data_IF_772343491865
#
_entry.id   IF_772343491865
#
_cell.length_a   1.000
_cell.length_b   1.000
_cell.length_c   1.000
_cell.angle_alpha   90.00
_cell.angle_beta   90.00
_cell.angle_gamma   90.00
#
_symmetry.space_group_name_H-M   'P 1'
#
loop_
_entity.id
_entity.type
_entity.pdbx_description
1 polymer ?
#
# COMPACT_ATOMS: atom_id res chain seq x y z
N UNK A 1 -32.12 -7.50 -12.35
CA UNK A 1 -30.00 -7.94 -12.31
C UNK A 1 -29.58 -7.23 -13.95
N UNK A 2 -28.10 -7.51 -14.09
CA UNK A 2 -28.02 -7.00 -15.22
C UNK A 2 -28.19 -8.66 -16.31
N UNK A 3 -28.40 -8.03 -17.44
CA UNK A 3 -28.90 -9.38 -18.83
C UNK A 3 -27.88 -9.92 -19.44
N UNK A 4 -26.88 -9.16 -19.47
CA UNK A 4 -25.52 -9.32 -20.13
C UNK A 4 -24.78 -10.43 -19.15
N UNK A 5 -24.32 -11.77 -20.09
CA UNK A 5 -23.68 -12.26 -19.68
C UNK A 5 -22.13 -12.88 -20.63
N UNK A 6 -21.43 -12.57 -19.98
CA UNK A 6 -19.81 -12.63 -20.31
C UNK A 6 -19.65 -12.29 -21.69
N UNK A 7 -20.50 -11.00 -22.20
CA UNK A 7 -19.86 -10.17 -23.20
C UNK A 7 -19.07 -8.73 -22.76
N UNK A 8 -18.26 -8.80 -23.50
CA UNK A 8 -16.92 -7.47 -23.04
C UNK A 8 -18.10 -6.20 -23.77
N UNK A 9 -16.91 -5.16 -22.63
CA UNK A 9 -17.91 -3.85 -22.45
C UNK A 9 -16.16 -2.66 -23.11
N UNK A 10 -16.04 -2.10 -24.16
CA UNK A 10 -14.77 -1.24 -24.57
C UNK A 10 -14.91 -0.17 -23.81
N UNK A 11 -16.13 0.49 -23.81
CA UNK A 11 -16.01 1.82 -22.76
C UNK A 11 -15.13 1.99 -21.97
N UNK A 12 -14.29 3.35 -21.84
CA UNK A 12 -13.50 3.32 -21.10
C UNK A 12 -14.07 3.95 -19.53
N UNK A 13 -13.24 2.92 -18.29
CA UNK A 13 -13.77 3.28 -17.20
C UNK A 13 -12.60 3.39 -16.19
N UNK A 14 -12.66 4.19 -14.89
CA UNK A 14 -11.83 4.13 -13.86
C UNK A 14 -12.38 3.83 -12.83
N UNK A 15 -11.50 3.40 -12.07
CA UNK A 15 -11.92 3.08 -10.16
C UNK A 15 -12.34 4.20 -9.56
N UNK A 16 -11.93 5.39 -10.24
CA UNK A 16 -12.81 6.53 -9.35
C UNK A 16 -14.67 6.59 -10.06
N UNK A 17 -14.87 5.74 -11.06
CA UNK A 17 -16.22 5.94 -11.52
C UNK A 17 -17.03 4.52 -11.07
N UNK A 18 -16.50 4.13 -10.24
CA UNK A 18 -16.97 2.65 -9.47
C UNK A 18 -18.32 3.42 -8.36
N UNK A 19 -17.81 4.61 -7.48
CA UNK A 19 -18.82 4.73 -6.44
C UNK A 19 -20.05 5.52 -7.32
N UNK A 20 -19.75 6.49 -8.16
CA UNK A 20 -21.01 6.88 -9.16
C UNK A 20 -21.79 5.81 -9.67
N UNK A 21 -21.06 5.07 -9.89
CA UNK A 21 -22.36 3.63 -10.88
C UNK A 21 -22.76 3.22 -9.75
N UNK A 22 -22.17 2.84 -8.44
CA UNK A 22 -22.83 2.20 -7.51
C UNK A 22 -24.25 2.94 -7.22
N UNK A 23 -23.77 4.16 -7.00
CA UNK A 23 -24.87 5.23 -6.08
C UNK A 23 -26.66 5.17 -7.17
N UNK A 24 -25.71 5.44 -8.57
CA UNK A 24 -26.35 5.62 -10.05
C UNK A 24 -27.50 4.17 -9.64
N UNK A 25 -26.98 2.86 -9.86
CA UNK A 25 -27.35 1.55 -9.52
C UNK A 25 -28.36 1.35 -8.71
N UNK A 26 -28.34 1.91 -7.68
CA UNK A 26 -29.18 1.64 -6.24
C UNK A 26 -30.02 2.90 -6.18
N UNK A 27 -29.78 4.11 -6.73
CA UNK A 27 -30.82 5.01 -6.88
C UNK A 27 -30.65 6.08 -5.35
N UNK A 28 -29.23 5.61 -5.46
CA UNK A 28 -28.93 6.93 -4.41
C UNK A 28 -28.01 8.36 -4.92
N UNK A 29 -28.58 9.59 -4.51
CA UNK A 29 -27.60 10.32 -4.25
C UNK A 29 -26.68 10.84 -3.65
N UNK A 30 -25.22 11.14 -3.93
CA UNK A 30 -24.46 11.19 -3.11
C UNK A 30 -24.69 12.19 -2.15
N UNK A 31 -24.83 12.19 -0.60
CA UNK A 31 -24.48 12.93 0.36
C UNK A 31 -24.12 14.01 0.32
N UNK A 32 -24.24 15.38 0.65
CA UNK A 32 -23.16 16.28 0.59
C UNK A 32 -22.74 16.79 2.06
N UNK A 33 -23.02 15.94 2.99
CA UNK A 33 -22.39 16.08 4.75
C UNK A 33 -22.95 14.70 4.80
N UNK A 34 -21.61 13.99 5.82
CA UNK A 34 -22.16 13.05 6.20
C UNK A 34 -21.22 13.18 7.87
N UNK A 35 -22.02 12.65 8.40
CA UNK A 35 -21.68 12.81 10.38
C UNK A 35 -21.32 14.23 10.92
N UNK A 36 -21.43 15.35 9.90
CA UNK A 36 -21.01 16.48 10.01
C UNK A 36 -20.09 17.23 9.01
N UNK A 37 -18.86 15.94 8.13
CA UNK A 37 -17.93 16.17 7.02
C UNK A 37 -18.78 16.87 5.95
N UNK A 38 -18.60 17.55 5.31
CA UNK A 38 -18.67 18.18 3.61
C UNK A 38 -17.82 17.18 3.44
N UNK A 39 -19.02 16.26 2.14
CA UNK A 39 -17.92 15.66 1.14
C UNK A 39 -17.67 16.14 -0.14
N UNK A 40 -16.00 15.82 -0.76
CA UNK A 40 -15.95 16.20 -2.38
C UNK A 40 -17.16 15.53 -3.00
N UNK A 41 -17.08 16.57 -4.11
CA UNK A 41 -17.54 15.80 -5.48
C UNK A 41 -16.98 14.91 -5.72
N UNK A 42 -17.77 13.69 -6.29
CA UNK A 42 -17.34 12.50 -7.29
C UNK A 42 -16.59 12.78 -8.43
N UNK A 43 -15.24 12.79 -8.64
CA UNK A 43 -14.50 12.97 -9.63
C UNK A 43 -15.01 11.94 -10.92
N UNK A 44 -15.51 10.70 -10.78
CA UNK A 44 -15.74 10.14 -11.32
C UNK A 44 -17.11 10.12 -12.08
N UNK A 45 -17.64 9.06 -13.43
CA UNK A 45 -18.75 9.54 -13.77
C UNK A 45 -19.12 8.11 -14.20
N UNK A 46 -20.60 7.94 -13.56
CA UNK A 46 -21.35 6.86 -13.62
C UNK A 46 -21.18 5.50 -15.25
N UNK A 47 -20.98 4.54 -15.34
CA UNK A 47 -20.88 3.69 -16.42
C UNK A 47 -22.23 2.81 -16.60
N UNK A 48 -23.04 3.05 -15.25
CA UNK A 48 -24.18 2.51 -15.33
C UNK A 48 -24.89 1.94 -16.41
N UNK A 49 -25.21 2.94 -17.74
CA UNK A 49 -25.54 2.61 -19.09
C UNK A 49 -24.71 1.54 -19.97
N UNK A 50 -23.80 1.59 -19.40
CA UNK A 50 -22.98 0.28 -20.15
C UNK A 50 -23.06 -1.25 -19.58
N UNK A 51 -24.01 -1.04 -18.24
CA UNK A 51 -24.38 -2.33 -17.93
C UNK A 51 -25.40 -2.95 -18.92
N UNK A 52 -25.85 -1.99 -19.71
CA UNK A 52 -27.67 -2.37 -20.29
C UNK A 52 -27.81 -2.31 -21.92
N UNK A 53 -26.21 -1.46 -22.64
CA UNK A 53 -26.11 -0.95 -23.63
C UNK A 53 -25.19 -1.26 -23.83
N UNK A 54 -24.15 -2.23 -24.72
CA UNK A 54 -23.04 -2.55 -25.36
C UNK A 54 -22.83 -1.16 -25.83
N UNK A 55 -23.54 -0.11 -26.82
CA UNK A 55 -22.94 1.19 -27.47
C UNK A 55 -23.19 2.36 -26.68
N UNK A 56 -23.21 2.32 -25.04
CA UNK A 56 -23.72 3.24 -24.40
C UNK A 56 -22.04 4.09 -24.65
N UNK A 57 -22.10 5.54 -24.83
CA UNK A 57 -21.37 6.32 -24.80
C UNK A 57 -20.11 6.08 -23.92
N UNK A 58 -18.56 6.15 -23.83
CA UNK A 58 -17.58 6.35 -22.95
C UNK A 58 -18.07 7.18 -21.93
N UNK A 59 -17.48 7.62 -20.83
CA UNK A 59 -17.02 8.32 -19.85
C UNK A 59 -17.13 10.17 -20.73
N UNK A 60 -17.23 11.11 -20.63
CA UNK A 60 -16.76 12.87 -21.08
C UNK A 60 -15.87 13.19 -20.48
N UNK A 61 -15.58 13.32 -19.25
CA UNK A 61 -14.76 13.98 -18.57
C UNK A 61 -13.65 13.51 -18.85
N UNK A 62 -12.25 14.36 -19.07
CA UNK A 62 -10.69 13.29 -19.09
C UNK A 62 -10.85 12.49 -17.25
N UNK A 63 -9.65 11.33 -17.95
CA UNK A 63 -9.48 11.24 -16.79
C UNK A 63 -7.51 11.65 -16.94
N UNK A 64 -7.03 12.39 -15.95
CA UNK A 64 -6.17 12.26 -15.05
C UNK A 64 -5.39 11.47 -14.45
N UNK A 65 -3.72 11.21 -14.72
CA UNK A 65 -3.04 10.41 -13.86
C UNK A 65 -1.89 11.35 -13.30
N UNK A 66 -1.50 10.96 -12.02
CA UNK A 66 -0.20 11.76 -11.52
C UNK A 66 -0.09 10.47 -10.60
N UNK A 67 1.65 9.61 -10.77
CA UNK A 67 2.39 9.12 -9.13
C UNK A 67 3.72 9.07 -9.45
N UNK A 68 4.24 9.96 -8.54
CA UNK A 68 5.47 9.80 -8.73
C UNK A 68 6.46 10.94 -9.63
N UNK A 69 5.58 11.78 -10.27
CA UNK A 69 5.89 12.91 -10.80
C UNK A 69 6.02 12.41 -12.57
N UNK A 70 5.41 11.19 -12.82
CA UNK A 70 4.96 10.52 -14.55
C UNK A 70 3.07 11.41 -13.85
N UNK A 71 2.85 11.33 -15.90
CA UNK A 71 1.70 12.26 -16.46
C UNK A 71 0.91 11.15 -16.83
N UNK A 72 -0.51 11.73 -16.91
CA UNK A 72 -0.81 11.46 -17.69
C UNK A 72 -2.50 11.98 -18.49
N UNK A 73 -3.02 12.05 -19.29
CA UNK A 73 -4.65 12.07 -19.44
C UNK A 73 -4.73 11.00 -20.61
N UNK A 74 -6.29 11.01 -20.38
CA UNK A 74 -7.02 10.26 -21.18
C UNK A 74 -8.56 11.32 -21.76
N UNK A 75 -8.26 11.00 -22.93
CA UNK A 75 -10.34 12.19 -22.80
C UNK A 75 -9.90 11.17 -24.44
N UNK A 76 -11.24 10.91 -24.52
CA UNK A 76 -12.38 10.95 -26.12
C UNK A 76 -11.42 10.00 -26.62
N UNK A 77 -10.95 8.45 -26.11
CA UNK A 77 -10.13 7.87 -26.95
C UNK A 77 -8.48 8.13 -27.30
N UNK A 78 -8.12 9.86 -26.93
CA UNK A 78 -6.94 9.21 -26.91
C UNK A 78 -6.12 9.89 -25.38
N UNK A 79 -4.61 9.32 -25.68
CA UNK A 79 -4.08 9.47 -24.22
C UNK A 79 -2.80 10.32 -24.36
N UNK A 80 -2.15 11.60 -23.71
CA UNK A 80 -0.52 11.59 -23.74
C UNK A 80 -0.41 11.40 -22.20
N UNK A 81 1.24 11.24 -22.23
CA UNK A 81 1.57 10.47 -21.38
C UNK A 81 3.40 10.99 -21.15
N UNK A 82 3.64 11.46 -20.06
CA UNK A 82 4.80 11.93 -19.85
C UNK A 82 6.17 11.51 -18.78
N UNK A 83 6.65 9.94 -19.33
CA UNK A 83 7.55 9.89 -18.18
C UNK A 83 8.65 10.47 -17.41
N UNK A 84 8.50 10.67 -15.92
CA UNK A 84 9.35 11.35 -15.63
C UNK A 84 10.80 10.48 -14.52
N UNK A 85 12.41 10.88 -15.59
CA UNK A 85 13.15 10.52 -14.48
C UNK A 85 12.98 11.75 -13.08
N UNK A 86 12.99 10.79 -11.93
CA UNK A 86 13.11 11.66 -10.83
C UNK A 86 14.36 12.09 -10.57
N UNK A 87 14.27 13.49 -9.86
CA UNK A 87 15.41 14.29 -9.33
C UNK A 87 15.60 15.17 -11.15
N UNK A 88 15.02 15.07 -12.13
CA UNK A 88 15.13 16.12 -12.92
C UNK A 88 14.13 17.30 -12.80
N UNK A 89 14.37 18.23 -13.78
CA UNK A 89 13.46 19.34 -14.09
C UNK A 89 12.07 19.09 -15.03
N UNK A 90 10.97 19.01 -14.33
CA UNK A 90 9.78 18.19 -15.27
C UNK A 90 9.70 19.20 -16.49
N UNK A 91 10.27 19.85 -16.76
CA UNK A 91 9.70 21.05 -18.12
C UNK A 91 11.19 20.31 -19.42
N UNK A 92 11.43 19.22 -18.87
CA UNK A 92 13.12 18.37 -19.60
C UNK A 92 11.61 17.23 -20.09
N UNK A 93 10.83 16.63 -19.62
CA UNK A 93 10.10 15.42 -19.63
C UNK A 93 9.47 15.69 -20.76
N UNK A 94 9.66 14.54 -22.17
CA UNK A 94 8.66 14.47 -23.18
C UNK A 94 7.77 13.86 -23.01
N UNK A 95 6.24 14.78 -23.80
CA UNK A 95 5.46 13.96 -24.01
C UNK A 95 5.35 13.13 -25.12
N UNK A 96 4.17 12.10 -25.07
CA UNK A 96 3.89 11.27 -25.95
C UNK A 96 2.64 11.21 -26.32
N UNK A 97 2.18 10.49 -27.28
CA UNK A 97 0.12 10.55 -27.54
C UNK A 97 0.43 9.49 -28.49
N UNK A 98 -0.97 8.86 -28.05
CA UNK A 98 -1.60 7.65 -28.36
C UNK A 98 -2.69 7.99 -28.44
N UNK A 99 -3.68 7.08 -29.91
CA UNK A 99 -5.30 6.96 -29.78
C UNK A 99 -5.53 5.75 -29.46
N UNK A 100 -5.74 5.18 -28.13
CA UNK A 100 -6.29 3.73 -28.08
C UNK A 100 -7.03 3.35 -28.31
N UNK A 101 -8.24 3.36 -29.22
CA UNK A 101 -8.93 2.49 -30.04
C UNK A 101 -8.23 1.67 -31.39
N UNK A 102 -6.96 2.51 -31.74
CA UNK A 102 -6.64 1.81 -32.48
C UNK A 102 -4.87 1.05 -32.01
N UNK A 103 -4.11 1.78 -30.86
CA UNK A 103 -3.34 1.27 -30.13
C UNK A 103 -3.73 1.54 -28.57
N UNK A 104 -4.09 0.12 -28.47
CA UNK A 104 -4.46 0.08 -26.88
C UNK A 104 -2.76 -0.28 -26.16
N UNK A 105 -1.93 -0.86 -26.62
CA UNK A 105 -0.48 -0.74 -26.44
C UNK A 105 0.32 0.31 -26.05
N UNK A 106 0.29 1.52 -26.93
CA UNK A 106 0.65 2.57 -26.48
C UNK A 106 2.19 2.77 -27.23
N UNK A 107 2.47 2.30 -28.20
CA UNK A 107 3.24 1.43 -29.64
C UNK A 107 3.42 2.85 -30.41
N UNK A 108 3.07 3.02 -31.21
CA UNK A 108 2.98 4.33 -31.95
C UNK A 108 2.81 5.72 -31.18
N UNK A 109 3.89 6.25 -31.08
CA UNK A 109 4.08 7.90 -30.63
C UNK A 109 3.15 8.93 -31.94
N UNK A 110 2.61 9.69 -31.57
CA UNK A 110 1.78 10.50 -32.86
C UNK A 110 1.99 11.97 -32.13
N UNK A 111 2.56 11.89 -31.30
CA UNK A 111 3.62 13.31 -30.89
C UNK A 111 3.63 14.23 -32.31
N UNK A 112 4.89 13.82 -33.03
CA UNK A 112 5.30 14.43 -34.00
C UNK A 112 3.97 14.64 -35.78
N UNK A 113 3.13 13.74 -35.55
CA UNK A 113 1.83 13.77 -36.27
C UNK A 113 0.68 14.64 -36.10
N UNK A 114 0.64 15.02 -34.60
CA UNK A 114 -0.87 15.14 -34.19
C UNK A 114 -0.08 16.66 -32.81
N UNK A 115 0.48 17.39 -33.17
CA UNK A 115 1.25 18.22 -32.11
C UNK A 115 0.38 19.32 -31.49
N UNK A 116 -0.45 20.14 -32.24
CA UNK A 116 -1.73 20.63 -31.73
C UNK A 116 -2.58 19.65 -30.44
N UNK A 117 -3.11 18.71 -30.97
CA UNK A 117 -3.75 17.72 -30.30
C UNK A 117 -3.20 17.54 -28.89
N UNK A 118 -1.41 16.99 -29.17
CA UNK A 118 -0.49 16.95 -27.78
C UNK A 118 -0.60 17.96 -26.66
N UNK A 119 -0.46 19.47 -27.37
CA UNK A 119 -0.79 20.74 -26.75
C UNK A 119 -1.54 20.81 -25.95
N UNK A 120 -2.82 20.76 -26.85
CA UNK A 120 -4.01 20.66 -26.03
C UNK A 120 -4.89 20.11 -24.78
N UNK A 121 -4.21 18.58 -25.22
CA UNK A 121 -4.25 17.80 -24.16
C UNK A 121 -2.99 17.87 -22.55
N UNK A 122 -1.76 18.63 -23.11
CA UNK A 122 -0.95 18.74 -22.04
C UNK A 122 -1.75 19.64 -20.91
N UNK A 123 -2.13 21.31 -21.77
CA UNK A 123 -2.64 21.94 -21.13
C UNK A 123 -3.65 21.79 -20.51
N UNK A 124 -4.87 20.67 -20.96
CA UNK A 124 -6.12 20.00 -20.42
C UNK A 124 -5.28 19.12 -18.81
N UNK A 125 -4.34 18.82 -19.07
CA UNK A 125 -3.60 18.01 -18.19
C UNK A 125 -3.25 18.67 -16.78
N UNK A 126 -2.71 20.27 -17.00
CA UNK A 126 -2.14 20.86 -16.25
C UNK A 126 -3.66 21.16 -15.24
N UNK A 127 -4.78 21.61 -15.99
CA UNK A 127 -5.84 22.16 -15.37
C UNK A 127 -6.59 21.06 -14.66
N UNK A 128 -6.56 19.72 -14.96
CA UNK A 128 -7.23 18.66 -13.98
C UNK A 128 -6.39 18.73 -12.36
N UNK A 129 -4.84 18.57 -12.55
CA UNK A 129 -3.87 18.57 -11.88
C UNK A 129 -3.97 19.50 -10.81
N UNK A 130 -4.16 20.78 -11.23
CA UNK A 130 -4.75 21.84 -10.54
C UNK A 130 -5.94 21.77 -9.29
N UNK A 131 -7.22 21.92 -10.53
CA UNK A 131 -8.34 21.18 -10.00
C UNK A 131 -8.33 20.41 -8.56
N UNK A 132 -7.52 19.39 -8.97
CA UNK A 132 -7.50 18.42 -8.09
C UNK A 132 -6.76 18.00 -6.88
N UNK A 133 -5.41 19.28 -7.03
CA UNK A 133 -4.88 19.55 -5.79
C UNK A 133 -3.88 18.44 -6.14
N UNK A 134 -3.05 18.27 -6.54
CA UNK A 134 -1.79 17.21 -7.48
C UNK A 134 -1.09 18.41 -7.26
N UNK A 135 -0.85 19.67 -7.50
CA UNK A 135 0.40 20.65 -7.26
C UNK A 135 0.55 21.19 -6.33
N UNK A 136 1.70 21.49 -5.64
CA UNK A 136 2.81 20.98 -6.66
C UNK A 136 3.62 19.70 -6.46
N UNK A 137 3.93 19.58 -8.43
CA UNK A 137 4.47 18.16 -8.30
C UNK A 137 5.25 17.68 -7.22
N UNK A 138 5.64 16.26 -7.09
CA UNK A 138 6.71 16.11 -5.67
C UNK A 138 7.39 14.46 -6.14
N UNK A 139 8.32 14.68 -6.82
CA UNK A 139 8.61 12.76 -7.64
C UNK A 139 9.81 12.25 -6.23
N UNK A 140 9.73 13.05 -5.39
CA UNK A 140 10.57 12.63 -3.76
C UNK A 140 9.54 11.16 -3.46
N UNK A 141 10.62 10.28 -4.04
CA UNK A 141 10.04 8.77 -3.35
C UNK A 141 9.99 8.85 -2.14
N UNK A 142 11.70 8.17 -1.62
CA UNK A 142 12.27 7.90 0.02
C UNK A 142 11.76 9.03 1.17
N UNK A 143 11.88 10.20 0.43
CA UNK A 143 11.57 11.55 1.66
C UNK A 143 10.64 11.82 2.09
N UNK A 144 9.42 11.51 0.66
CA UNK A 144 8.18 11.40 1.06
C UNK A 144 7.51 10.55 2.36
N UNK A 145 7.95 9.36 1.87
CA UNK A 145 7.64 8.43 3.23
C UNK A 145 8.58 8.47 4.45
N UNK A 146 9.78 9.15 4.56
CA UNK A 146 9.93 9.40 5.64
C UNK A 146 9.14 10.67 6.73
N UNK A 147 9.08 11.57 5.67
CA UNK A 147 8.26 13.17 6.31
C UNK A 147 6.87 12.18 6.80
N UNK A 148 6.16 12.08 6.05
CA UNK A 148 5.02 11.79 6.48
C UNK A 148 5.57 10.33 7.65
N UNK A 149 6.33 9.77 7.82
CA UNK A 149 6.06 8.84 9.32
C UNK A 149 6.48 9.87 10.44
N UNK A 150 7.29 10.79 10.32
CA UNK A 150 7.56 11.82 11.13
C UNK A 150 6.59 12.48 11.59
N UNK A 151 5.28 12.75 10.73
CA UNK A 151 4.35 13.78 11.24
C UNK A 151 3.54 13.14 11.78
N UNK A 152 3.33 11.81 11.42
CA UNK A 152 1.93 10.97 12.11
C UNK A 152 2.57 10.14 13.93
N UNK A 153 3.46 9.89 13.60
CA UNK A 153 4.45 9.35 14.97
C UNK A 153 5.23 10.54 15.51
N UNK A 154 5.97 11.39 15.41
CA UNK A 154 6.35 12.38 16.52
C UNK A 154 7.61 11.92 17.46
N UNK A 155 7.47 11.98 18.78
CA UNK A 155 8.20 11.38 19.52
C UNK A 155 7.83 10.11 20.32
N UNK A 156 6.63 9.35 19.76
CA UNK A 156 5.70 8.25 20.31
C UNK A 156 7.28 6.74 19.94
N UNK A 157 7.27 6.53 21.17
CA UNK A 157 8.52 4.98 20.97
C UNK A 157 7.75 3.90 21.58
N UNK A 158 6.46 3.54 21.72
CA UNK A 158 5.77 2.54 22.34
C UNK A 158 4.34 2.64 21.64
N UNK A 159 3.64 1.65 21.36
CA UNK A 159 2.65 1.56 20.77
C UNK A 159 1.75 0.48 20.99
N UNK A 160 0.69 0.63 21.58
CA UNK A 160 0.07 -0.64 22.01
C UNK A 160 -1.37 -0.85 21.16
N UNK A 161 -1.45 -1.96 20.44
CA UNK A 161 -2.55 -2.48 19.89
C UNK A 161 -3.43 -3.62 20.79
N UNK A 162 -4.68 -3.46 21.22
CA UNK A 162 -5.60 -4.54 21.99
C UNK A 162 -6.24 -5.43 21.03
N UNK A 163 -6.29 -6.18 21.10
CA UNK A 163 -6.70 -7.13 20.06
C UNK A 163 -8.05 -7.33 19.61
N UNK A 164 -8.73 -6.98 18.36
CA UNK A 164 -10.50 -6.99 17.92
C UNK A 164 -10.62 -5.51 17.13
N UNK A 165 -8.93 -4.68 17.61
CA UNK A 165 -9.33 -3.44 16.46
C UNK A 165 -9.16 -3.49 14.81
N UNK A 166 -9.66 -2.15 14.64
CA UNK A 166 -9.85 -2.42 13.22
C UNK A 166 -8.56 -2.38 12.61
N UNK A 167 -8.37 -2.53 11.17
CA UNK A 167 -7.20 -2.29 10.25
C UNK A 167 -6.33 -0.93 10.43
N UNK A 168 -5.02 -0.78 10.54
CA UNK A 168 -4.12 0.47 11.05
C UNK A 168 -3.34 0.64 9.78
N UNK A 169 -3.66 1.81 8.87
CA UNK A 169 -3.18 1.84 7.63
C UNK A 169 -1.31 2.26 7.37
N UNK A 170 -0.40 1.96 6.91
CA UNK A 170 0.60 1.73 6.91
C UNK A 170 1.13 3.11 7.52
N UNK A 171 0.78 4.65 6.91
CA UNK A 171 1.06 5.77 7.17
C UNK A 171 1.46 6.15 8.78
N UNK A 172 0.18 5.39 9.44
CA UNK A 172 0.01 5.69 11.27
C UNK A 172 0.56 4.27 11.70
N UNK A 173 1.17 3.38 11.49
CA UNK A 173 1.41 2.38 12.13
C UNK A 173 3.27 1.97 11.91
N UNK A 174 3.34 1.45 13.12
CA UNK A 174 4.70 2.28 13.77
C UNK A 174 5.83 1.65 12.74
N UNK A 175 7.19 2.88 12.77
CA UNK A 175 7.74 2.81 11.54
C UNK A 175 8.78 1.83 12.12
N UNK A 176 9.33 0.74 11.57
CA UNK A 176 10.18 -0.14 12.06
C UNK A 176 11.57 -0.13 10.97
N UNK A 177 11.13 0.40 9.99
CA UNK A 177 12.38 0.85 8.80
C UNK A 177 14.03 1.23 9.60
N UNK A 178 14.70 0.42 9.11
CA UNK A 178 16.66 0.49 9.51
C UNK A 178 16.50 1.15 11.22
N UNK A 179 15.77 -0.05 11.98
CA UNK A 179 15.99 0.48 13.54
C UNK A 179 15.59 -0.68 14.00
N UNK A 180 15.99 -0.77 15.69
CA UNK A 180 15.78 -1.28 16.10
C UNK A 180 14.28 -1.57 17.02
N UNK A 181 13.53 -2.88 17.00
CA UNK A 181 12.09 -2.77 17.38
C UNK A 181 12.18 -4.37 18.19
N UNK A 182 10.95 -4.16 19.64
CA UNK A 182 10.44 -4.95 20.15
C UNK A 182 8.91 -5.36 19.77
N UNK A 183 8.70 -6.56 19.28
CA UNK A 183 7.36 -6.58 19.11
C UNK A 183 7.03 -7.82 20.27
N UNK A 184 5.87 -7.57 21.15
CA UNK A 184 5.24 -8.36 22.59
C UNK A 184 3.94 -8.52 22.56
N UNK A 185 3.16 -9.42 22.20
CA UNK A 185 2.21 -10.49 22.64
C UNK A 185 1.92 -11.46 23.88
N UNK A 186 0.61 -10.54 24.65
CA UNK A 186 0.44 -10.81 25.55
C UNK A 186 -0.38 -12.03 25.36
N UNK A 187 -0.76 -12.73 25.83
CA UNK A 187 -1.60 -13.84 25.45
C UNK A 187 -2.55 -14.68 26.93
N UNK A 188 -3.82 -15.15 26.73
CA UNK A 188 -4.23 -15.50 28.06
C UNK A 188 -4.23 -17.25 27.89
N UNK A 189 -4.42 -17.65 26.96
CA UNK A 189 -4.37 -18.62 26.16
C UNK A 189 -3.53 -19.24 24.93
N UNK A 190 -3.28 -20.21 25.14
CA UNK A 190 -2.36 -20.50 23.79
C UNK A 190 -3.57 -20.76 22.53
N UNK A 191 -3.09 -20.95 21.65
CA UNK A 191 -3.60 -21.15 20.27
C UNK A 191 -2.67 -20.92 18.70
N UNK A 192 -2.90 -21.11 17.81
CA UNK A 192 -2.75 -21.08 16.24
C UNK A 192 -3.32 -19.69 15.56
N UNK A 193 -1.80 -18.93 14.63
CA UNK A 193 -2.77 -18.28 14.44
C UNK A 193 -2.15 -17.00 14.35
N UNK A 194 -2.30 -15.35 13.96
CA UNK A 194 -1.22 -14.62 13.70
C UNK A 194 -1.20 -13.55 15.02
N UNK A 195 -0.70 -12.94 15.42
CA UNK A 195 -0.25 -12.31 16.60
C UNK A 195 -0.65 -10.78 16.39
N UNK A 196 0.44 -10.85 15.15
CA UNK A 196 0.20 -9.42 14.51
C UNK A 196 0.98 -9.45 13.20
N UNK A 197 0.57 -8.80 12.07
CA UNK A 197 1.53 -8.76 10.77
C UNK A 197 0.97 -7.25 10.40
N UNK A 198 2.26 -7.20 10.27
CA UNK A 198 2.01 -5.35 9.07
C UNK A 198 3.14 -5.52 7.32
N UNK A 199 1.50 -5.76 6.71
CA UNK A 199 2.56 -6.00 5.28
C UNK A 199 1.49 -6.96 4.23
N UNK A 200 1.61 -7.37 3.36
CA UNK A 200 1.45 -8.83 2.55
C UNK A 200 2.37 -9.77 1.58
N UNK A 201 1.98 -10.01 1.13
CA UNK A 201 2.58 -11.09 0.10
C UNK A 201 3.83 -10.98 -0.65
N UNK A 202 4.36 -9.68 -0.60
CA UNK A 202 4.95 -8.65 -1.48
C UNK A 202 6.53 -8.21 -0.88
N UNK A 203 6.10 -8.04 0.64
CA UNK A 203 6.72 -6.80 1.45
C UNK A 203 5.77 -6.83 3.06
N UNK A 204 6.62 -7.46 3.93
CA UNK A 204 5.70 -7.25 6.09
C UNK A 204 6.58 -7.54 6.74
N UNK A 205 5.65 -8.13 7.67
CA UNK A 205 6.38 -8.67 8.89
C UNK A 205 5.86 -9.55 9.49
N UNK A 206 5.37 -10.91 9.86
CA UNK A 206 4.54 -11.60 10.68
C UNK A 206 5.27 -11.85 12.04
N UNK A 207 4.12 -12.02 13.48
CA UNK A 207 4.66 -12.93 14.17
C UNK A 207 3.18 -13.70 14.86
N UNK A 208 3.59 -15.07 14.68
CA UNK A 208 2.21 -16.09 14.46
C UNK A 208 2.85 -17.32 15.51
N UNK A 209 2.10 -17.93 16.06
CA UNK A 209 1.83 -19.14 16.38
C UNK A 209 1.59 -20.56 15.09
N UNK A 210 2.53 -21.18 15.09
CA UNK A 210 2.43 -22.07 14.31
C UNK A 210 3.16 -24.05 14.75
N UNK A 211 1.95 -24.59 14.57
CA UNK A 211 2.48 -26.38 15.61
C UNK A 211 2.72 -25.87 16.60
N UNK A 212 2.27 -25.05 17.74
CA UNK A 212 2.50 -24.82 18.53
C UNK A 212 4.14 -24.05 19.04
N UNK A 213 4.50 -23.66 17.82
CA UNK A 213 5.84 -22.61 17.98
C UNK A 213 5.63 -21.33 17.38
N UNK A 214 6.39 -20.32 18.22
CA UNK A 214 6.20 -18.93 17.88
C UNK A 214 7.20 -19.09 16.21
N UNK A 215 6.71 -18.37 15.66
CA UNK A 215 7.18 -17.91 14.38
C UNK A 215 7.08 -16.44 14.02
N UNK A 216 8.14 -16.05 13.38
CA UNK A 216 8.22 -14.89 13.01
C UNK A 216 8.93 -14.92 11.81
N UNK A 217 8.34 -14.33 10.46
CA UNK A 217 9.03 -13.71 9.24
C UNK A 217 9.06 -12.42 8.92
N UNK A 218 9.54 -12.40 7.88
CA UNK A 218 10.54 -10.94 7.57
C UNK A 218 10.07 -10.89 6.35
N UNK A 219 9.43 -10.61 4.99
CA UNK A 219 9.36 -10.89 3.71
C UNK A 219 9.65 -8.94 3.21
N UNK A 220 10.88 -9.61 2.73
CA UNK A 220 11.85 -8.35 2.05
C UNK A 220 11.61 -8.50 0.79
N UNK A 221 10.55 -8.01 -0.28
CA UNK A 221 10.06 -8.28 -2.21
C UNK A 221 10.03 -9.02 -2.01
N UNK A 222 9.40 -10.27 -1.52
CA UNK A 222 8.83 -11.64 -1.41
C UNK A 222 10.30 -12.28 -0.94
N UNK A 223 10.95 -11.77 -0.48
CA UNK A 223 12.94 -12.76 0.26
C UNK A 223 12.14 -12.93 1.67
N UNK A 224 11.60 -14.33 2.07
CA UNK A 224 10.91 -14.76 3.04
C UNK A 224 12.44 -15.11 4.09
N UNK A 225 12.57 -14.22 5.74
CA UNK A 225 13.55 -14.85 6.35
C UNK A 225 12.55 -15.14 7.62
N UNK A 226 12.41 -16.75 7.87
CA UNK A 226 11.85 -17.28 9.10
C UNK A 226 12.48 -17.72 9.91
N UNK A 227 12.13 -17.40 10.85
CA UNK A 227 12.66 -17.87 12.34
C UNK A 227 11.51 -18.61 13.25
N UNK A 228 12.19 -19.83 13.72
CA UNK A 228 10.69 -20.64 14.30
C UNK A 228 11.61 -20.78 15.36
N UNK A 229 10.81 -20.95 16.40
CA UNK A 229 11.27 -21.01 17.87
C UNK A 229 11.88 -22.35 18.05
N UNK A 230 12.85 -22.66 19.41
CA UNK A 230 13.33 -24.20 19.14
C UNK A 230 12.75 -24.85 20.61
N UNK A 231 11.83 -23.81 21.39
CA UNK A 231 11.22 -24.80 21.94
C UNK A 231 9.74 -24.16 21.69
N UNK A 232 8.31 -24.94 22.13
CA UNK A 232 6.84 -24.96 22.01
C UNK A 232 6.53 -23.81 23.53
N UNK A 233 6.05 -23.06 22.75
CA UNK A 233 5.06 -22.08 23.53
C UNK A 233 4.34 -22.86 25.06
N UNK A 234 4.58 -21.92 26.49
CA UNK A 234 3.82 -22.36 27.14
C UNK A 234 2.38 -22.47 26.83
N UNK A 235 1.81 -23.53 27.82
CA UNK A 235 -0.15 -24.03 27.42
C UNK A 235 -0.57 -23.28 28.45
N UNK A 236 0.13 -22.07 29.08
CA UNK A 236 -0.84 -21.01 29.71
C UNK A 236 -0.49 -19.67 29.39
N UNK A 237 -0.60 -18.77 30.13
CA UNK A 237 -0.83 -17.04 29.98
C UNK A 237 0.76 -17.18 29.92
N UNK A 238 1.33 -16.39 28.69
CA UNK A 238 2.75 -16.16 28.56
C UNK A 238 2.60 -15.11 27.90
N UNK A 239 3.88 -14.58 27.08
CA UNK A 239 4.43 -13.16 26.77
C UNK A 239 5.35 -13.98 25.67
N UNK A 240 4.91 -13.78 24.15
CA UNK A 240 5.32 -13.87 22.84
C UNK A 240 5.91 -12.71 22.34
N UNK A 241 7.28 -13.02 21.58
CA UNK A 241 7.40 -11.83 21.20
C UNK A 241 8.82 -11.49 19.92
N UNK A 242 9.25 -11.17 18.91
CA UNK A 242 10.25 -10.58 18.20
C UNK A 242 11.05 -9.72 18.63
N UNK A 243 12.81 -9.42 19.16
CA UNK A 243 13.59 -8.38 18.72
C UNK A 243 14.54 -7.96 17.88
N UNK A 244 14.37 -7.45 17.33
CA UNK A 244 15.16 -6.79 16.28
C UNK A 244 16.20 -6.01 17.31
N UNK A 245 17.49 -5.92 16.69
CA UNK A 245 18.57 -5.28 17.05
C UNK A 245 19.69 -5.12 15.54
N UNK A 246 19.30 -3.89 15.91
CA UNK A 246 20.31 -3.44 14.24
C UNK A 246 21.62 -2.87 14.95
N UNK A 247 22.45 -2.76 14.33
CA UNK A 247 24.19 -2.62 14.26
C UNK A 247 24.31 -2.23 13.12
N UNK A 248 24.42 -1.34 12.52
CA UNK A 248 25.06 -0.34 11.22
C UNK A 248 24.12 -1.42 10.35
N UNK A 249 24.59 -2.17 9.02
CA UNK A 249 23.50 -2.36 8.38
C UNK A 249 22.92 -4.02 8.87
N UNK A 250 23.74 -4.90 9.79
CA UNK A 250 23.40 -5.77 10.12
C UNK A 250 21.77 -5.64 11.28
N UNK A 251 21.45 -6.91 11.14
CA UNK A 251 20.59 -7.03 12.11
C UNK A 251 19.99 -8.55 12.60
N UNK A 252 20.42 -8.44 13.98
CA UNK A 252 20.17 -9.45 14.93
C UNK A 252 18.33 -9.81 15.39
N UNK A 253 18.05 -10.79 14.83
CA UNK A 253 16.32 -11.47 15.20
C UNK A 253 16.31 -11.94 16.26
N UNK A 254 15.32 -12.15 17.40
CA UNK A 254 15.57 -12.80 18.56
C UNK A 254 13.88 -13.07 18.93
N UNK A 255 13.69 -14.52 19.08
CA UNK A 255 12.25 -14.97 19.20
C UNK A 255 12.41 -15.10 20.70
N UNK A 256 11.17 -14.56 21.64
CA UNK A 256 11.10 -14.42 22.82
C UNK A 256 9.61 -15.19 23.28
N UNK A 257 10.19 -15.90 24.42
CA UNK A 257 9.14 -16.31 25.41
C UNK A 257 9.11 -16.09 26.49
N UNK A 258 8.23 -15.56 26.93
CA UNK A 258 8.25 -14.83 28.46
C UNK A 258 9.63 -13.45 28.63
N UNK A 259 10.16 -13.13 27.76
CA UNK A 259 11.68 -12.57 27.87
C UNK A 259 12.77 -13.10 27.52
N UNK A 260 12.69 -14.53 28.10
CA UNK A 260 13.77 -15.50 27.42
C UNK A 260 13.68 -15.86 26.02
N UNK A 261 14.93 -15.91 25.40
CA UNK A 261 15.43 -16.77 24.06
C UNK A 261 15.23 -17.71 23.59
N UNK A 262 14.18 -17.91 22.29
CA UNK A 262 13.61 -18.75 21.84
C UNK A 262 14.20 -19.12 21.04
N UNK A 263 14.81 -18.51 19.80
CA UNK A 263 15.33 -18.55 18.64
C UNK A 263 15.71 -17.11 18.40
N UNK A 264 16.62 -17.58 16.69
CA UNK A 264 17.21 -16.38 15.99
C UNK A 264 17.40 -16.26 14.80
N UNK A 265 18.01 -15.10 14.68
CA UNK A 265 18.27 -14.88 12.88
C UNK A 265 19.28 -13.66 12.92
N UNK A 266 20.25 -13.66 11.73
CA UNK A 266 20.87 -12.77 11.10
C UNK A 266 20.43 -12.23 9.70
N UNK A 267 20.53 -10.59 9.44
CA UNK A 267 20.40 -10.41 8.58
C UNK A 267 21.01 -9.11 8.30
N UNK A 268 20.61 -8.91 7.02
CA UNK A 268 21.25 -7.51 6.29
C UNK A 268 20.37 -6.94 5.27
N UNK A 269 18.85 -7.68 4.95
CA UNK A 269 18.18 -7.63 4.48
C UNK A 269 16.69 -7.10 5.80
N UNK A 270 16.36 -5.90 5.38
CA UNK A 270 15.30 -4.85 6.03
C UNK A 270 14.73 -3.79 5.24
N UNK A 271 14.23 -3.30 6.25
CA UNK A 271 12.89 -2.24 5.66
C UNK A 271 13.89 -1.08 5.34
N UNK A 272 13.97 -0.76 4.25
CA UNK A 272 14.82 1.00 3.95
C UNK A 272 13.63 2.19 3.75
N UNK A 273 13.19 2.03 2.80
CA UNK A 273 11.82 2.83 2.20
C UNK A 273 10.68 2.86 2.59
N UNK A 274 9.73 1.48 2.62
CA UNK A 274 8.99 0.87 2.85
C UNK A 274 8.64 -0.35 3.59
N UNK A 275 7.78 -0.67 4.46
CA UNK A 275 7.11 -1.87 4.55
C UNK A 275 6.25 -2.19 4.09
N UNK A 276 5.29 -1.61 3.86
CA UNK A 276 4.13 -2.35 2.67
C UNK A 276 2.96 -1.48 2.69
N UNK A 277 2.18 -1.84 1.54
CA UNK A 277 1.42 -0.97 0.86
C UNK A 277 0.20 -1.20 1.75
N UNK A 278 0.12 -2.69 2.34
CA UNK A 278 -1.20 -3.18 2.84
C UNK A 278 -1.48 -3.18 4.40
N UNK A 279 -0.88 -2.32 5.29
CA UNK A 279 -1.03 -1.93 6.44
C UNK A 279 -0.88 -2.91 7.50
N UNK A 280 -1.34 -2.67 8.40
CA UNK A 280 -1.40 -3.44 9.94
C UNK A 280 -2.39 -4.19 10.24
N UNK A 281 -2.39 -5.48 11.01
CA UNK A 281 -3.44 -6.57 11.85
C UNK A 281 -3.19 -6.95 12.84
N UNK A 282 -3.68 -6.85 13.82
CA UNK A 282 -3.51 -7.58 15.09
C UNK A 282 -5.05 -9.02 15.35
N UNK A 283 -3.99 -10.06 15.10
CA UNK A 283 -4.77 -11.48 15.63
C UNK A 283 -5.15 -12.15 13.92
N UNK A 284 -4.82 -11.56 13.04
CA UNK A 284 -5.01 -12.35 11.65
C UNK A 284 -3.98 -11.13 10.87
N UNK A 285 -4.24 -11.78 9.47
CA UNK A 285 -3.54 -11.39 8.68
C UNK A 285 -4.75 -11.52 7.20
N UNK A 286 -4.58 -10.61 6.72
CA UNK A 286 -6.10 -9.94 5.51
C UNK A 286 -5.47 -10.37 4.31
N UNK A 287 -6.28 -11.02 3.43
CA UNK A 287 -6.47 -11.01 2.00
C UNK A 287 -5.28 -12.45 1.70
N UNK A 288 -3.73 -11.27 1.61
CA UNK A 288 -2.65 -11.93 0.81
C UNK A 288 -1.82 -11.74 1.77
N UNK A 289 -1.49 -12.64 2.70
CA UNK A 289 -0.47 -12.81 3.74
C UNK A 289 0.30 -13.28 4.01
N UNK A 290 1.32 -12.08 4.74
CA UNK A 290 2.80 -11.56 5.23
C UNK A 290 3.85 -13.05 4.83
N UNK A 291 3.70 -13.97 5.31
CA UNK A 291 3.99 -15.74 5.22
C UNK A 291 3.15 -16.85 4.71
N UNK A 292 4.22 -17.90 5.03
CA UNK A 292 3.62 -19.34 4.34
C UNK A 292 2.22 -19.61 5.35
N UNK A 293 1.03 -18.95 5.32
CA UNK A 293 -0.31 -19.83 5.88
C UNK A 293 -1.53 -19.26 5.39
N UNK A 294 -2.51 -19.82 5.47
CA UNK A 294 -3.96 -19.43 4.64
C UNK A 294 -4.91 -18.45 5.24
N UNK A 295 -4.82 -17.17 5.07
CA UNK A 295 -5.43 -16.04 5.41
C UNK A 295 -6.90 -16.37 5.71
N UNK A 296 -7.41 -15.78 7.20
CA UNK A 296 -6.87 -14.98 8.09
C UNK A 296 -5.93 -15.44 8.80
N UNK A 297 -5.79 -16.70 8.53
CA UNK A 297 -4.97 -17.59 9.94
C UNK A 297 -5.00 -16.93 11.22
N UNK A 298 -6.27 -16.56 11.74
CA UNK A 298 -6.92 -15.88 12.98
C UNK A 298 -6.54 -16.70 14.26
N UNK A 299 -5.98 -15.52 15.10
CA UNK A 299 -5.37 -16.43 16.41
C UNK A 299 -6.82 -17.06 17.45
N UNK A 300 -6.62 -18.63 17.66
CA UNK A 300 -7.34 -19.66 18.10
C UNK A 300 -7.61 -19.21 19.93
N UNK A 301 -6.65 -19.13 19.83
CA UNK A 301 -6.10 -18.29 21.53
C UNK A 301 -6.99 -17.10 21.82
N UNK A 302 -6.47 -16.35 22.86
CA UNK A 302 -6.97 -15.23 23.60
C UNK A 302 -5.84 -14.31 23.73
N UNK A 303 -5.60 -13.05 22.46
CA UNK A 303 -4.72 -12.16 22.56
C UNK A 303 -4.87 -11.32 23.08
N UNK A 304 -4.57 -10.59 23.87
CA UNK A 304 -4.96 -9.22 25.01
C UNK A 304 -4.45 -8.36 23.84
N UNK A 305 -3.37 -7.97 23.79
CA UNK A 305 -2.67 -6.84 23.39
C UNK A 305 -1.56 -7.01 22.41
N UNK A 306 -0.77 -6.63 21.52
CA UNK A 306 0.60 -6.57 21.27
C UNK A 306 0.89 -5.02 21.44
N UNK A 307 2.43 -5.29 21.54
CA UNK A 307 3.12 -4.12 22.36
C UNK A 307 4.44 -3.91 21.05
N UNK A 308 4.58 -2.49 20.55
CA UNK A 308 5.48 -2.61 19.52
C UNK A 308 6.30 -1.30 20.10
N UNK A 309 7.97 -1.49 20.82
CA UNK A 309 8.48 -0.90 21.14
C UNK A 309 9.65 -0.28 19.93
N UNK A 310 10.12 1.10 19.92
CA UNK A 310 10.70 1.24 18.53
C UNK A 310 12.57 2.16 19.01
N UNK A 311 13.04 1.97 18.51
CA UNK A 311 14.88 2.23 18.65
C UNK A 311 14.68 4.06 17.70
N UNK A 312 15.31 4.37 18.68
CA UNK A 312 15.76 5.88 18.52
C UNK A 312 17.34 5.51 17.42
N UNK A 313 17.72 4.89 16.91
CA UNK A 313 18.41 4.18 16.50
C UNK A 313 17.88 4.06 14.67
N UNK A 314 17.18 5.12 14.51
CA UNK A 314 16.74 4.56 13.16
C UNK A 314 17.51 6.02 12.18
N UNK A 315 18.30 5.38 11.02
CA UNK A 315 19.22 6.16 10.51
C UNK A 315 18.42 5.26 8.99
N UNK A 316 17.64 6.45 8.54
CA UNK A 316 16.79 6.77 6.53
C UNK A 316 18.09 7.13 5.62
N UNK A 317 18.40 6.15 5.01
CA UNK A 317 19.09 6.96 3.75
C UNK A 317 17.56 6.38 2.45
N UNK A 318 17.35 7.60 2.59
CA UNK A 318 16.14 7.97 1.51
C UNK A 318 16.35 8.08 0.14
N UNK A 319 17.53 8.43 -0.21
CA UNK A 319 18.00 8.69 -1.84
C UNK A 319 18.38 7.57 -2.06
N UNK A 320 19.20 6.34 -1.71
CA UNK A 320 19.86 5.46 -1.74
C UNK A 320 18.83 4.25 -2.53
N UNK A 321 18.31 4.77 -1.23
CA UNK A 321 16.90 3.35 -1.36
C UNK A 321 16.29 3.62 -2.16
N UNK A 322 15.49 4.70 -2.24
CA UNK A 322 14.22 5.32 -3.08
C UNK A 322 15.16 4.80 -4.62
N UNK A 323 15.82 5.02 -5.01
CA UNK A 323 16.59 4.59 -6.65
C UNK A 323 16.26 3.21 -6.47
N UNK A 324 16.99 2.29 -5.74
CA UNK A 324 16.87 0.96 -5.59
C UNK A 324 15.41 0.35 -5.72
N UNK A 325 14.54 1.13 -5.20
CA UNK A 325 12.85 0.31 -4.80
C UNK A 325 12.36 0.68 -6.80
N UNK A 326 12.69 1.86 -7.16
CA UNK A 326 12.28 2.50 -8.04
C UNK A 326 12.36 1.45 -9.71
N UNK A 327 14.20 1.19 -9.06
CA UNK A 327 14.85 0.40 -10.52
C UNK A 327 13.93 -0.97 -10.71
N UNK A 328 13.43 -1.84 -9.72
CA UNK A 328 13.09 -2.62 -9.91
C UNK A 328 11.62 -3.17 -9.98
N UNK A 329 10.80 -2.05 -9.97
CA UNK A 329 10.02 -1.79 -10.84
C UNK A 329 9.53 -1.54 -12.51
#
# INVERSE_FOLDING_TARGET
GIAARGELRHQFCHACDLTPTLLDVIGVTMPEVISGTPQMPLEGESFAASLRDAAAPARRRPQYFEMFGHRGLWQDGWKAVAFHPSGTPFENDRWELYHLDRDFSETTDLADKEPERLKAMTARWWGEAERSSVLPLDDRFGPRFAENAARTQGHRRQFVFHAGMGHVPTDVAPDVRSRSYLIEADIDSPGEGVLIAHGDATSGYSLYVKDGHLVHDLNIGGSHQIVRSTRQIPATACRLGFRMRRIEHQGTGTLLVDGEAAGGMTTTDMFRVLISWSGLDIGRDRGSPVSHYAAPFAFTGRLRKVTITIGDDQVLDGEAAGRAEMGRQ
#
